data_IF_084235890267
#
_entry.id   IF_084235890267
#
_cell.length_a   1.000
_cell.length_b   1.000
_cell.length_c   1.000
_cell.angle_alpha   90.00
_cell.angle_beta   90.00
_cell.angle_gamma   90.00
#
_symmetry.space_group_name_H-M   'P 1'
#
loop_
_entity.id
_entity.type
_entity.pdbx_description
1 polymer ?
#
# COMPACT_ATOMS: atom_id res chain seq x y z
N UNK A 1 29.02 -9.23 4.68
CA UNK A 1 29.70 -9.25 3.56
C UNK A 1 28.94 -9.77 2.94
N UNK A 2 28.12 -10.60 2.66
CA UNK A 2 27.29 -10.96 1.63
C UNK A 2 26.07 -10.83 1.68
N UNK A 3 25.39 -10.35 2.98
CA UNK A 3 24.09 -9.63 3.13
C UNK A 3 23.99 -8.48 3.24
N UNK A 4 25.56 -7.11 3.50
CA UNK A 4 25.64 -6.18 3.23
C UNK A 4 25.92 -6.01 1.56
N UNK A 5 26.59 -6.20 0.79
CA UNK A 5 26.52 -6.56 -0.69
C UNK A 5 24.98 -6.73 -1.03
N UNK A 6 24.02 -7.90 -0.41
CA UNK A 6 22.87 -8.06 -0.94
C UNK A 6 22.12 -6.60 -0.90
N UNK A 7 22.09 -6.17 0.28
CA UNK A 7 21.32 -4.89 0.98
C UNK A 7 21.53 -3.62 0.05
N UNK A 8 22.79 -3.48 -0.21
CA UNK A 8 23.78 -2.75 -1.40
C UNK A 8 23.05 -2.15 -2.53
N UNK A 9 22.85 -4.03 -2.99
CA UNK A 9 22.46 -3.75 -4.85
C UNK A 9 20.60 -3.92 -4.36
N UNK A 10 20.23 -4.28 -3.65
CA UNK A 10 18.98 -4.13 -3.97
C UNK A 10 18.19 -2.85 -3.47
N UNK A 11 19.24 -1.81 -2.73
CA UNK A 11 18.83 -0.58 -2.32
C UNK A 11 19.31 0.18 -3.54
N UNK A 12 20.45 -0.21 -4.52
CA UNK A 12 20.62 0.37 -5.79
C UNK A 12 19.65 0.01 -7.07
N UNK A 13 19.15 -1.27 -6.92
CA UNK A 13 17.82 -1.46 -8.28
C UNK A 13 16.73 -0.96 -7.99
N UNK A 14 16.57 -0.52 -6.34
CA UNK A 14 15.47 -0.01 -6.26
C UNK A 14 14.72 2.11 -6.58
N UNK A 15 16.59 2.05 -6.33
CA UNK A 15 16.61 3.49 -6.58
C UNK A 15 16.08 4.21 -7.67
N UNK A 16 15.07 5.06 -6.94
CA UNK A 16 14.11 5.99 -8.16
C UNK A 16 13.15 5.09 -8.81
N UNK A 17 12.94 3.45 -8.63
CA UNK A 17 11.90 2.89 -8.94
C UNK A 17 10.74 3.41 -7.83
N UNK A 18 10.90 3.21 -6.40
CA UNK A 18 10.41 3.45 -4.79
C UNK A 18 9.55 4.75 -5.19
N UNK A 19 8.41 5.29 -4.92
CA UNK A 19 7.88 6.38 -4.84
C UNK A 19 7.10 6.77 -3.09
N UNK A 20 7.22 7.47 -2.85
CA UNK A 20 6.73 7.50 -1.34
C UNK A 20 4.98 7.39 -1.85
N UNK A 21 4.61 7.24 -0.70
CA UNK A 21 3.54 6.93 -0.17
C UNK A 21 2.69 6.56 1.34
N UNK A 22 2.20 6.65 1.71
CA UNK A 22 1.44 6.58 2.77
C UNK A 22 0.09 6.03 2.71
N UNK A 23 0.38 4.95 3.79
CA UNK A 23 -0.79 4.27 3.82
C UNK A 23 -1.61 4.65 5.48
N UNK A 24 -2.72 4.78 5.26
CA UNK A 24 -3.93 5.68 6.39
C UNK A 24 -4.91 4.43 6.84
N UNK A 25 -4.30 4.10 8.38
CA UNK A 25 -5.32 2.30 8.57
C UNK A 25 -6.60 3.03 9.00
N UNK A 26 -7.60 1.93 8.23
CA UNK A 26 -9.33 2.18 8.48
C UNK A 26 -9.60 1.08 10.10
N UNK A 27 -9.79 2.22 10.45
CA UNK A 27 -10.42 2.11 11.56
C UNK A 27 -12.23 2.52 12.13
N UNK A 28 -12.49 2.37 13.50
CA UNK A 28 -13.95 2.62 13.44
C UNK A 28 -13.55 3.49 14.83
N UNK A 29 -14.50 4.54 14.47
CA UNK A 29 -14.59 5.68 15.51
C UNK A 29 -16.20 5.69 15.91
N UNK A 30 -16.14 5.83 17.53
CA UNK A 30 -17.24 6.29 18.24
C UNK A 30 -17.54 7.64 17.74
N UNK A 31 -19.11 8.18 17.42
CA UNK A 31 -19.91 9.35 16.70
C UNK A 31 -20.03 10.01 17.85
N UNK A 32 -20.01 9.62 19.28
CA UNK A 32 -20.63 10.23 20.68
C UNK A 32 -21.96 10.29 21.21
N UNK A 33 -22.58 9.01 20.27
CA UNK A 33 -23.51 9.03 20.41
C UNK A 33 -23.71 7.31 20.44
N UNK A 34 -22.73 6.62 20.23
CA UNK A 34 -22.47 5.27 20.22
C UNK A 34 -22.82 4.67 19.42
N UNK A 35 -22.88 4.81 18.01
CA UNK A 35 -22.71 4.17 17.01
C UNK A 35 -20.96 4.21 16.74
N UNK A 36 -20.76 3.58 15.68
CA UNK A 36 -19.10 3.52 15.29
C UNK A 36 -19.74 3.95 14.24
N UNK A 37 -18.33 4.76 13.14
CA UNK A 37 -18.55 5.29 11.65
C UNK A 37 -17.36 5.19 11.72
N UNK A 38 -17.17 5.24 10.26
CA UNK A 38 -15.54 4.91 9.45
C UNK A 38 -14.80 6.01 9.79
N UNK A 39 -13.26 6.13 10.17
CA UNK A 39 -12.43 6.45 10.81
C UNK A 39 -11.02 6.11 9.76
N UNK A 40 -10.10 7.14 9.95
CA UNK A 40 -8.68 6.75 9.70
C UNK A 40 -8.13 7.56 10.63
N UNK A 41 -7.71 7.24 11.36
CA UNK A 41 -6.63 7.51 12.84
C UNK A 41 -5.14 7.29 12.75
N UNK A 42 -4.57 6.60 11.83
CA UNK A 42 -3.37 6.59 11.88
C UNK A 42 -2.72 6.74 10.34
N UNK A 43 -1.53 7.24 10.16
CA UNK A 43 -0.71 7.63 8.95
C UNK A 43 0.56 6.81 9.18
N UNK A 44 0.50 6.29 8.08
CA UNK A 44 2.11 5.31 8.07
C UNK A 44 3.05 5.52 6.67
N UNK A 45 3.80 6.45 6.78
CA UNK A 45 4.76 6.87 5.78
C UNK A 45 5.77 5.83 5.24
N UNK A 46 5.46 5.20 3.83
CA UNK A 46 6.51 4.65 3.51
C UNK A 46 6.78 4.39 2.02
N UNK A 47 7.86 3.67 1.24
CA UNK A 47 7.62 3.61 0.36
C UNK A 47 7.15 2.51 -0.61
N UNK A 48 6.75 2.78 -2.02
CA UNK A 48 6.08 1.55 -2.90
C UNK A 48 6.30 1.83 -4.08
N UNK A 49 5.75 0.64 -5.12
CA UNK A 49 5.21 0.76 -6.40
C UNK A 49 3.54 0.95 -6.35
N UNK A 50 3.32 1.46 -7.82
CA UNK A 50 2.20 1.45 -7.96
C UNK A 50 1.98 0.74 -9.46
N UNK A 51 1.69 -0.66 -10.05
CA UNK A 51 1.54 -0.72 -11.01
C UNK A 51 0.33 -1.34 -11.83
N UNK A 52 0.26 -2.23 -12.50
CA UNK A 52 -0.87 -2.70 -13.18
C UNK A 52 -0.91 -4.58 -12.92
N UNK A 53 -1.59 -5.10 -12.91
CA UNK A 53 -2.04 -6.45 -13.13
C UNK A 53 -2.36 -6.59 -14.75
N UNK A 54 -1.23 -7.65 -14.99
CA UNK A 54 -1.21 -7.98 -16.26
C UNK A 54 -2.90 -8.96 -17.01
N UNK A 55 -2.89 -8.17 -18.47
CA UNK A 55 -4.89 -8.29 -18.33
C UNK A 55 -5.54 -9.30 -18.55
N UNK A 56 -4.47 -10.62 -19.21
CA UNK A 56 -4.78 -12.02 -18.96
C UNK A 56 -4.80 -12.29 -17.51
N UNK A 57 -4.29 -12.34 -16.55
CA UNK A 57 -4.90 -12.44 -15.09
C UNK A 57 -5.78 -11.59 -14.74
N UNK A 58 -5.90 -10.37 -14.42
CA UNK A 58 -6.84 -9.71 -14.60
C UNK A 58 -8.16 -10.33 -14.75
N UNK A 59 -8.32 -10.63 -15.99
CA UNK A 59 -9.68 -10.80 -16.91
C UNK A 59 -9.66 -12.80 -15.94
N UNK A 60 -9.08 -13.35 -15.54
CA UNK A 60 -9.30 -14.76 -14.99
C UNK A 60 -9.46 -14.71 -13.38
N UNK A 61 -8.84 -13.28 -13.13
CA UNK A 61 -9.00 -13.33 -11.42
C UNK A 61 -10.21 -12.54 -11.39
N UNK A 62 -10.85 -11.89 -12.16
CA UNK A 62 -12.38 -11.31 -12.10
C UNK A 62 -11.59 -9.95 -11.59
N UNK A 63 -10.38 -9.37 -11.77
CA UNK A 63 -10.07 -7.91 -11.29
C UNK A 63 -10.43 -7.26 -12.02
N UNK A 64 -11.35 -6.14 -11.65
CA UNK A 64 -11.56 -4.55 -12.33
C UNK A 64 -10.09 -3.64 -12.87
N UNK A 65 -10.54 -3.85 -14.15
CA UNK A 65 -9.36 -2.60 -15.02
C UNK A 65 -9.14 -1.63 -14.42
N UNK A 66 -10.10 -0.72 -13.01
CA UNK A 66 -10.06 0.37 -12.59
C UNK A 66 -8.91 -0.10 -11.33
N UNK A 67 -8.77 -1.08 -11.46
CA UNK A 67 -7.73 -1.98 -9.82
C UNK A 67 -5.84 -1.90 -10.17
N UNK A 68 -5.53 -1.09 -9.27
CA UNK A 68 -3.99 -1.20 -9.59
C UNK A 68 -3.29 -2.27 -8.37
N UNK A 69 -2.09 -2.55 -8.86
CA UNK A 69 -1.51 -3.64 -8.05
C UNK A 69 -0.58 -2.54 -7.17
N UNK A 70 -0.70 -2.47 -6.07
CA UNK A 70 0.49 -2.04 -5.14
C UNK A 70 1.39 -2.61 -3.94
N UNK A 71 2.40 -2.71 -4.47
CA UNK A 71 3.68 -3.09 -3.61
C UNK A 71 4.17 -2.05 -2.57
N UNK A 72 3.78 -2.16 -1.13
CA UNK A 72 5.09 -1.40 -0.04
C UNK A 72 6.41 -1.99 0.21
N UNK A 73 7.28 -1.83 0.61
CA UNK A 73 8.01 -1.80 0.91
C UNK A 73 8.22 -1.91 2.66
N UNK A 74 7.81 -3.47 2.86
CA UNK A 74 7.94 -3.56 4.48
C UNK A 74 8.90 -2.95 5.24
N UNK A 75 10.44 -2.63 4.76
CA UNK A 75 11.56 -2.23 5.42
C UNK A 75 11.22 -0.76 6.12
N UNK A 76 10.23 -0.08 5.42
CA UNK A 76 10.03 1.39 5.49
C UNK A 76 8.39 1.40 5.76
N UNK A 77 7.54 0.45 6.41
CA UNK A 77 6.48 0.42 6.57
C UNK A 77 6.48 0.13 8.18
N UNK A 78 5.41 0.31 8.98
CA UNK A 78 5.71 0.29 10.33
C UNK A 78 4.52 -0.10 10.65
N UNK A 79 3.27 -0.66 9.71
CA UNK A 79 2.27 -1.22 9.67
C UNK A 79 2.31 -2.41 9.01
N UNK A 80 1.23 -3.53 8.98
CA UNK A 80 0.48 -3.98 7.85
C UNK A 80 -0.70 -3.43 7.34
N UNK A 81 -0.49 -3.72 5.99
CA UNK A 81 -2.09 -3.39 5.23
C UNK A 81 -3.07 -4.25 5.64
N UNK A 82 -4.10 -3.88 5.67
CA UNK A 82 -5.41 -4.52 5.98
C UNK A 82 -6.63 -4.00 5.18
N UNK A 83 -7.48 -4.79 5.13
CA UNK A 83 -8.79 -4.54 4.13
C UNK A 83 -9.19 -3.43 4.62
N UNK A 84 -9.67 -2.74 3.80
CA UNK A 84 -10.38 -1.25 3.92
C UNK A 84 -9.49 -0.14 4.47
N UNK A 85 -8.19 -0.22 4.39
CA UNK A 85 -7.00 0.45 4.86
C UNK A 85 -7.02 1.44 2.98
N UNK A 86 -6.44 2.67 3.50
CA UNK A 86 -6.02 3.69 2.27
C UNK A 86 -4.79 3.96 1.61
N UNK A 87 -4.32 3.64 0.67
CA UNK A 87 -3.29 3.91 0.28
C UNK A 87 -2.93 5.18 -0.73
N UNK A 88 -2.48 6.16 -0.59
CA UNK A 88 -1.70 6.94 -1.39
C UNK A 88 -0.55 7.22 -1.80
N UNK A 89 -0.46 7.13 -3.08
CA UNK A 89 0.50 6.84 -3.87
C UNK A 89 0.90 7.49 -5.56
N UNK A 90 1.81 8.09 -6.35
CA UNK A 90 1.46 8.61 -7.40
C UNK A 90 0.27 9.86 -7.34
N UNK A 91 0.02 10.40 -6.45
CA UNK A 91 -0.90 11.63 -6.87
C UNK A 91 -2.80 10.94 -6.41
N UNK A 92 -2.27 9.32 -6.00
CA UNK A 92 -4.08 8.89 -5.99
C UNK A 92 -4.30 8.04 -5.04
N UNK A 93 -5.29 7.91 -4.40
CA UNK A 93 -6.16 6.95 -3.59
C UNK A 93 -6.58 6.03 -3.57
N UNK A 94 -6.40 5.22 -3.17
CA UNK A 94 -6.76 3.74 -3.21
C UNK A 94 -6.91 2.84 -2.14
N UNK A 95 -7.93 2.10 -1.95
CA UNK A 95 -8.50 1.22 -0.90
C UNK A 95 -7.98 -0.04 -1.15
N UNK A 96 -7.06 -0.70 0.04
CA UNK A 96 -7.17 -2.22 -0.09
C UNK A 96 -8.25 -3.09 -0.30
N UNK A 97 -8.53 -3.47 -1.83
CA UNK A 97 -9.71 -5.14 -1.27
C UNK A 97 -8.81 -6.06 -1.50
N UNK A 98 -9.36 -6.68 -0.46
CA UNK A 98 -8.69 -8.11 -0.13
C UNK A 98 -7.75 -8.84 -0.98
#
# INVERSE_FOLDING_TARGET
MLLDDLKSDVTAALTGELRSAVLWQYSLIDDGHGNEVPGYDTSYPCEGVRGSYDAQYAGQSGIPRTDAKIELLAGTLAATPKALDKVYIDGGWWIVVN
#
